data_IF_340917014994
#
_entry.id   IF_340917014994
#
_cell.length_a   1.000
_cell.length_b   1.000
_cell.length_c   1.000
_cell.angle_alpha   90.00
_cell.angle_beta   90.00
_cell.angle_gamma   90.00
#
_symmetry.space_group_name_H-M   'P 1'
#
loop_
_entity.id
_entity.type
_entity.pdbx_description
1 polymer ?
#
# COMPACT_ATOMS: atom_id res chain seq x y z
N UNK A 1 27.25 7.54 7.92
CA UNK A 1 27.48 8.92 8.27
C UNK A 1 26.54 9.05 9.84
N UNK A 2 26.95 9.83 10.23
CA UNK A 2 26.61 10.02 11.64
C UNK A 2 25.32 11.35 11.65
N UNK A 3 25.23 12.25 10.10
CA UNK A 3 24.83 12.93 10.23
C UNK A 3 23.90 13.47 9.23
N UNK A 4 22.48 13.92 9.08
CA UNK A 4 21.94 13.45 7.70
C UNK A 4 22.50 14.56 6.53
N UNK A 5 22.34 13.88 5.25
CA UNK A 5 23.42 14.25 4.16
C UNK A 5 21.84 14.98 3.28
N UNK A 6 22.16 16.15 2.94
CA UNK A 6 21.07 16.67 1.72
C UNK A 6 20.84 15.49 0.40
N UNK A 7 19.74 15.22 -0.03
CA UNK A 7 19.37 14.64 -1.07
C UNK A 7 19.28 15.57 -2.44
N UNK A 8 20.14 15.91 -3.27
CA UNK A 8 20.02 17.51 -3.84
C UNK A 8 18.81 16.83 -4.97
N UNK A 9 17.73 17.96 -5.16
CA UNK A 9 16.91 17.67 -6.26
C UNK A 9 17.57 18.55 -7.72
N UNK A 10 17.00 17.97 -8.84
CA UNK A 10 17.05 17.99 -10.42
C UNK A 10 16.73 19.91 -10.46
N UNK A 11 18.01 20.66 -10.72
CA UNK A 11 18.04 21.98 -11.02
C UNK A 11 16.65 22.75 -11.26
N UNK A 12 16.20 23.79 -10.39
CA UNK A 12 14.66 24.10 -10.49
C UNK A 12 13.25 23.48 -10.27
N UNK A 13 13.91 21.97 -9.44
CA UNK A 13 12.30 21.68 -8.87
C UNK A 13 12.79 21.51 -7.51
N UNK A 14 11.71 21.21 -6.89
CA UNK A 14 11.75 20.68 -5.19
C UNK A 14 10.99 19.37 -4.73
N UNK A 15 11.59 18.68 -3.95
CA UNK A 15 10.62 17.50 -3.66
C UNK A 15 9.55 17.71 -2.58
N UNK A 16 8.24 16.85 -3.54
CA UNK A 16 6.74 17.22 -2.91
C UNK A 16 6.41 16.09 -2.04
N UNK A 17 6.82 15.15 -2.68
CA UNK A 17 6.67 13.56 -1.52
C UNK A 17 7.58 12.86 -1.44
N UNK A 18 7.54 12.00 -0.74
CA UNK A 18 8.18 11.08 0.05
C UNK A 18 7.65 9.91 0.59
N UNK A 19 8.06 8.80 -0.34
CA UNK A 19 7.53 7.69 0.35
C UNK A 19 8.98 6.90 0.79
N UNK A 20 8.83 5.94 1.80
CA UNK A 20 9.81 4.97 2.33
C UNK A 20 9.09 3.95 2.37
N UNK A 21 9.74 2.71 2.24
CA UNK A 21 10.01 1.04 2.23
C UNK A 21 10.81 0.87 3.25
N UNK A 22 10.76 -0.86 3.62
CA UNK A 22 11.98 -1.14 4.44
C UNK A 22 13.34 -0.67 4.15
N UNK A 23 13.42 -1.06 2.94
CA UNK A 23 14.76 -0.37 2.23
C UNK A 23 14.80 0.52 1.13
N UNK A 24 14.55 0.81 0.63
CA UNK A 24 13.90 1.80 -0.50
C UNK A 24 13.25 3.67 -0.08
N UNK A 25 13.56 3.92 -0.75
CA UNK A 25 13.12 5.24 -0.57
C UNK A 25 12.64 5.71 -1.92
N UNK A 26 11.66 6.47 -2.57
CA UNK A 26 11.07 6.80 -3.59
C UNK A 26 10.41 8.40 -3.04
N UNK A 27 10.62 9.29 -4.18
CA UNK A 27 10.28 10.55 -4.04
C UNK A 27 9.80 11.35 -5.57
N UNK A 28 8.79 12.19 -5.45
CA UNK A 28 8.70 12.80 -6.78
C UNK A 28 8.22 14.05 -6.28
N UNK A 29 9.10 14.44 -7.51
CA UNK A 29 9.58 16.60 -7.62
C UNK A 29 8.14 17.51 -8.32
N UNK A 30 8.47 18.29 -7.85
CA UNK A 30 7.79 19.56 -8.39
C UNK A 30 7.25 19.48 -10.12
N UNK A 31 8.61 18.89 -10.84
CA UNK A 31 7.96 18.48 -12.43
C UNK A 31 7.11 17.24 -12.41
N UNK A 32 6.72 16.20 -11.23
CA UNK A 32 6.12 15.35 -11.57
C UNK A 32 7.01 14.02 -11.45
N UNK A 33 8.70 14.05 -11.40
CA UNK A 33 9.25 13.06 -11.88
C UNK A 33 9.51 12.16 -10.73
N UNK A 34 9.55 10.80 -10.52
CA UNK A 34 9.60 9.97 -9.34
C UNK A 34 11.18 9.27 -9.42
N UNK A 35 11.84 9.53 -8.54
CA UNK A 35 12.73 8.86 -8.26
C UNK A 35 12.89 8.03 -6.96
N UNK A 36 13.73 6.99 -7.27
CA UNK A 36 13.80 5.74 -6.61
C UNK A 36 15.69 5.59 -6.06
N UNK A 37 15.88 5.00 -4.67
CA UNK A 37 16.55 4.39 -4.49
C UNK A 37 16.77 3.14 -3.25
N UNK A 38 18.17 2.84 -2.92
CA UNK A 38 17.87 1.64 -2.11
C UNK A 38 18.12 0.29 -2.28
N UNK A 39 17.86 -0.28 -1.42
CA UNK A 39 17.72 -2.41 -2.07
C UNK A 39 16.48 -2.40 -2.64
N UNK A 40 16.12 -3.13 -3.72
CA UNK A 40 15.17 -3.15 -4.66
C UNK A 40 15.27 -4.93 -4.39
N UNK A 41 14.24 -5.26 -4.30
CA UNK A 41 14.23 -7.01 -4.19
C UNK A 41 12.76 -6.87 -5.23
N UNK A 42 12.92 -8.03 -6.31
CA UNK A 42 11.93 -9.03 -6.98
C UNK A 42 11.38 -8.12 -8.16
N UNK A 43 11.99 -7.30 -9.68
CA UNK A 43 11.42 -6.38 -10.04
C UNK A 43 10.72 -5.03 -9.40
N UNK A 44 12.22 -4.37 -8.82
CA UNK A 44 11.65 -3.04 -8.47
C UNK A 44 11.50 -2.18 -9.52
N UNK A 45 10.96 -0.57 -9.97
CA UNK A 45 10.97 -0.39 -11.26
C UNK A 45 12.18 -0.19 -12.42
N UNK A 46 14.09 -0.50 -11.41
CA UNK A 46 14.59 -0.36 -11.98
C UNK A 46 15.45 -1.60 -12.61
N UNK A 47 14.93 -2.67 -11.58
CA UNK A 47 15.61 -3.76 -11.93
C UNK A 47 15.01 -4.83 -12.82
N UNK A 48 15.78 -4.51 -14.15
CA UNK A 48 15.06 -5.58 -15.52
C UNK A 48 15.66 -6.87 -14.94
N UNK A 49 16.29 -7.58 -14.01
CA UNK A 49 16.71 -8.49 -13.79
C UNK A 49 15.83 -9.06 -12.69
N UNK A 50 15.02 -10.06 -12.43
CA UNK A 50 14.37 -10.57 -10.99
C UNK A 50 15.55 -11.15 -10.09
N UNK A 51 16.67 -9.93 -9.86
CA UNK A 51 17.50 -10.24 -8.84
C UNK A 51 17.02 -9.26 -8.11
N UNK A 52 17.90 -9.09 -6.57
CA UNK A 52 17.92 -7.98 -6.04
C UNK A 52 19.16 -7.35 -6.30
N UNK A 53 19.08 -5.76 -5.92
CA UNK A 53 19.93 -4.76 -7.01
C UNK A 53 19.67 -3.65 -5.78
N UNK A 54 20.87 -2.64 -5.54
CA UNK A 54 20.59 -1.82 -4.49
C UNK A 54 20.98 -0.41 -5.83
N UNK A 55 20.58 0.83 -5.23
CA UNK A 55 21.11 1.86 -6.15
C UNK A 55 21.38 2.95 -5.09
N UNK A 56 22.60 3.21 -4.81
CA UNK A 56 23.16 4.39 -3.37
C UNK A 56 22.87 5.29 -4.01
N UNK A 57 22.35 6.21 -5.60
CA UNK A 57 21.71 7.09 -5.59
C UNK A 57 20.16 7.60 -5.75
N UNK A 58 19.73 8.29 -6.28
CA UNK A 58 18.26 8.15 -6.83
C UNK A 58 18.95 7.92 -8.47
N UNK A 59 17.73 7.24 -9.05
CA UNK A 59 17.16 6.84 -10.43
C UNK A 59 16.06 7.73 -10.44
N UNK A 60 15.63 7.78 -11.59
CA UNK A 60 14.39 8.56 -12.49
C UNK A 60 13.84 7.45 -12.88
N UNK A 61 12.56 7.01 -12.65
CA UNK A 61 11.84 6.53 -13.00
C UNK A 61 11.17 6.84 -14.14
N UNK A 62 11.28 6.38 -15.39
CA UNK A 62 10.15 6.77 -16.82
C UNK A 62 8.86 7.28 -16.53
N UNK A 63 8.85 9.00 -16.71
CA UNK A 63 7.94 9.74 -16.73
C UNK A 63 7.79 10.86 -16.24
N UNK A 64 6.56 11.89 -16.26
CA UNK A 64 6.70 13.61 -15.34
C UNK A 64 5.13 13.25 -14.86
N UNK A 65 4.38 12.51 -14.83
CA UNK A 65 3.15 12.65 -14.36
C UNK A 65 2.83 12.00 -13.20
N UNK A 66 3.64 11.50 -12.33
CA UNK A 66 3.79 11.28 -11.12
C UNK A 66 2.98 11.90 -10.06
N UNK A 67 1.99 11.37 -9.35
CA UNK A 67 1.42 12.30 -8.18
C UNK A 67 1.57 11.49 -6.79
N UNK A 68 1.71 10.17 -6.95
CA UNK A 68 1.83 9.20 -5.69
C UNK A 68 2.89 7.78 -6.09
N UNK A 69 3.44 7.64 -4.60
CA UNK A 69 3.86 6.09 -5.15
C UNK A 69 3.71 5.91 -3.67
N UNK A 70 3.49 4.50 -3.67
CA UNK A 70 3.78 3.65 -2.39
C UNK A 70 4.61 2.17 -2.67
N UNK A 71 5.60 1.81 -1.79
CA UNK A 71 6.34 0.84 -2.16
C UNK A 71 6.69 -0.16 -0.36
N UNK A 72 6.40 -1.15 -0.40
CA UNK A 72 7.43 -1.75 0.44
C UNK A 72 8.30 -2.97 0.19
N UNK A 73 8.89 -3.84 0.90
CA UNK A 73 9.97 -4.38 0.26
C UNK A 73 10.16 -5.14 -1.00
N UNK A 74 8.80 -5.64 -1.10
CA UNK A 74 8.71 -6.68 -2.44
C UNK A 74 7.48 -5.93 -3.86
N UNK A 75 7.19 -5.47 -3.09
CA UNK A 75 6.06 -5.08 -4.40
C UNK A 75 5.56 -3.18 -4.31
N UNK A 76 5.15 -2.54 -5.10
CA UNK A 76 4.91 -1.11 -5.12
C UNK A 76 3.60 -0.60 -5.69
N UNK A 77 3.00 0.21 -5.63
CA UNK A 77 1.66 0.80 -6.35
C UNK A 77 2.34 2.62 -6.86
N UNK A 78 2.18 3.41 -8.05
CA UNK A 78 2.25 4.62 -8.39
C UNK A 78 0.62 5.26 -8.56
N UNK A 79 0.43 6.41 -8.59
CA UNK A 79 -0.73 6.85 -9.26
C UNK A 79 -0.07 7.73 -10.00
N UNK A 80 -0.71 8.27 -11.51
CA UNK A 80 -0.41 9.19 -11.96
C UNK A 80 -1.74 10.54 -11.43
N UNK A 81 -0.95 11.63 -12.13
CA UNK A 81 -1.82 13.16 -12.34
C UNK A 81 -3.55 12.63 -13.05
N UNK A 82 -3.05 11.60 -14.01
CA UNK A 82 -4.54 11.54 -14.38
C UNK A 82 -5.36 10.33 -13.81
N UNK A 83 -4.94 10.18 -12.70
CA UNK A 83 -5.64 8.90 -11.94
C UNK A 83 -5.45 7.77 -12.70
N UNK A 84 -4.49 7.00 -13.15
CA UNK A 84 -4.12 5.82 -13.39
C UNK A 84 -3.87 5.62 -12.64
N UNK A 85 -3.69 4.03 -12.22
CA UNK A 85 -2.75 3.58 -11.41
C UNK A 85 -2.07 2.49 -11.84
N UNK A 86 -0.51 2.09 -11.43
CA UNK A 86 0.46 1.38 -11.83
C UNK A 86 1.01 0.54 -10.71
N UNK A 87 1.06 -1.08 -10.57
CA UNK A 87 1.39 -1.15 -9.90
C UNK A 87 3.11 -1.84 -10.86
N UNK A 88 3.80 -2.48 -9.80
CA UNK A 88 5.07 -3.01 -9.72
C UNK A 88 5.82 -4.10 -9.13
N UNK A 89 6.74 -4.89 -9.27
CA UNK A 89 7.75 -5.61 -8.64
C UNK A 89 6.89 -7.70 -8.48
N UNK A 90 7.16 -7.84 -7.02
CA UNK A 90 6.67 -9.02 -7.34
C UNK A 90 4.75 -9.20 -7.59
N UNK A 91 4.46 -10.16 -7.82
CA UNK A 91 3.07 -10.67 -7.86
C UNK A 91 2.44 -11.73 -7.33
N UNK A 92 3.12 -12.14 -6.26
CA UNK A 92 2.77 -13.01 -5.36
C UNK A 92 1.03 -12.57 -5.31
N UNK A 93 0.85 -13.97 -4.85
CA UNK A 93 -0.93 -14.09 -4.74
C UNK A 93 -1.93 -13.13 -5.76
N UNK A 94 -1.08 -12.83 -6.83
CA UNK A 94 -1.90 -11.80 -7.66
C UNK A 94 -1.79 -10.07 -7.10
N UNK A 95 -0.88 -10.03 -6.13
CA UNK A 95 -0.66 -8.73 -5.76
C UNK A 95 -0.49 -7.23 -6.35
N UNK A 96 -0.24 -7.61 -7.68
CA UNK A 96 0.02 -6.49 -8.56
C UNK A 96 -1.70 -5.99 -9.51
N UNK A 97 -2.61 -6.73 -9.16
CA UNK A 97 -3.89 -6.21 -9.19
C UNK A 97 -3.81 -6.71 -11.17
N UNK A 98 -3.30 -6.80 -12.07
CA UNK A 98 -3.60 -6.85 -13.11
C UNK A 98 -4.14 -8.35 -14.04
N UNK A 99 -4.62 -8.76 -13.38
CA UNK A 99 -5.70 -10.50 -13.65
C UNK A 99 -4.84 -11.09 -13.49
N UNK A 100 -3.32 -11.41 -13.76
CA UNK A 100 -2.40 -12.55 -13.19
C UNK A 100 -2.09 -12.95 -11.86
N UNK A 101 -1.74 -14.05 -11.24
CA UNK A 101 -1.10 -14.41 -10.37
C UNK A 101 0.27 -15.30 -10.00
N UNK A 102 1.27 -15.09 -9.78
CA UNK A 102 2.77 -16.07 -9.96
C UNK A 102 2.10 -17.01 -8.41
N UNK A 103 2.62 -18.27 -8.73
CA UNK A 103 3.00 -18.89 -7.98
C UNK A 103 4.23 -19.56 -7.02
N UNK A 104 4.84 -19.27 -5.82
CA UNK A 104 6.06 -19.54 -5.66
C UNK A 104 6.63 -20.94 -5.56
N UNK A 105 7.69 -21.16 -5.97
CA UNK A 105 8.97 -19.86 -6.28
C UNK A 105 9.38 -19.50 -7.50
N UNK A 106 8.38 -19.85 -8.78
CA UNK A 106 8.54 -19.28 -9.75
C UNK A 106 8.08 -17.76 -10.41
N UNK A 107 7.77 -17.03 -8.94
CA UNK A 107 7.90 -15.35 -9.47
C UNK A 107 7.37 -14.67 -10.86
N UNK A 108 7.10 -15.87 -11.82
CA UNK A 108 7.13 -15.76 -13.27
C UNK A 108 5.90 -14.38 -13.75
N UNK A 109 5.45 -13.63 -13.02
CA UNK A 109 4.50 -12.72 -13.47
C UNK A 109 5.13 -11.57 -12.33
N UNK A 110 5.88 -11.82 -11.81
CA UNK A 110 6.41 -9.99 -11.58
C UNK A 110 6.82 -8.99 -12.22
N UNK A 111 6.67 -7.93 -12.45
CA UNK A 111 7.08 -6.28 -12.96
C UNK A 111 7.85 -5.74 -12.75
N UNK A 112 9.38 -5.54 -13.18
CA UNK A 112 10.09 -5.05 -13.35
C UNK A 112 9.90 -3.61 -13.66
N UNK A 113 9.25 -2.84 -14.19
CA UNK A 113 8.57 -2.03 -14.84
C UNK A 113 6.71 -1.90 -14.84
N UNK A 114 6.61 -0.35 -14.08
CA UNK A 114 5.19 0.01 -13.59
C UNK A 114 4.23 -0.34 -14.85
N UNK A 115 3.39 -1.46 -14.16
CA UNK A 115 2.06 -1.72 -15.43
C UNK A 115 0.87 -1.39 -14.66
N UNK A 116 0.18 -1.12 -16.19
CA UNK A 116 -1.61 -0.22 -15.31
C UNK A 116 -2.39 -1.27 -14.76
N UNK A 117 -2.98 -1.05 -13.69
CA UNK A 117 -4.02 -1.64 -13.00
C UNK A 117 -5.18 -0.89 -13.98
N UNK A 118 -6.74 -1.94 -14.47
CA UNK A 118 -7.63 -1.42 -14.96
C UNK A 118 -8.18 0.01 -14.10
N UNK A 119 -8.89 0.38 -14.90
CA UNK A 119 -9.54 1.68 -14.50
C UNK A 119 -8.52 3.30 -14.11
N UNK A 120 -9.31 4.49 -13.85
CA UNK A 120 -9.27 5.49 -13.49
C UNK A 120 -9.51 6.04 -12.15
N UNK A 121 -9.70 7.25 -11.82
CA UNK A 121 -9.95 7.89 -10.93
C UNK A 121 -9.36 7.19 -9.46
N UNK A 122 -8.11 6.70 -9.86
CA UNK A 122 -7.14 6.00 -8.11
C UNK A 122 -6.62 7.29 -7.96
N UNK A 123 -6.60 7.76 -5.94
CA UNK A 123 -6.04 8.82 -5.65
C UNK A 123 -5.13 8.36 -4.24
N UNK A 124 -5.36 7.05 -4.50
CA UNK A 124 -4.47 6.72 -3.04
C UNK A 124 -4.18 5.24 -3.25
N UNK A 125 -2.80 4.45 -2.96
CA UNK A 125 -2.98 3.12 -2.94
C UNK A 125 -1.82 2.96 -1.87
N UNK A 126 -1.66 1.94 -0.86
CA UNK A 126 -1.09 0.85 -0.04
C UNK A 126 -0.47 0.34 -0.58
N UNK A 127 0.53 -0.71 0.03
CA UNK A 127 1.17 -1.97 -0.36
C UNK A 127 1.49 -2.69 0.70
N UNK A 128 0.82 -3.73 1.09
CA UNK A 128 1.10 -4.93 2.07
C UNK A 128 1.99 -5.59 1.31
N UNK A 129 2.72 -6.92 2.44
CA UNK A 129 3.82 -7.72 1.31
C UNK A 129 2.91 -8.49 0.14
N UNK A 130 1.48 -8.59 0.64
CA UNK A 130 1.00 -9.55 -0.26
C UNK A 130 -0.64 -9.24 -0.56
N UNK A 131 -0.91 -8.50 -0.37
CA UNK A 131 -2.00 -7.50 -0.38
C UNK A 131 -2.23 -6.07 -0.86
N UNK A 132 -3.10 -4.99 -1.46
CA UNK A 132 -3.28 -3.84 -1.96
C UNK A 132 -4.51 -3.58 -1.71
N UNK A 133 -4.18 -1.88 -1.23
CA UNK A 133 -5.70 -1.03 -1.26
C UNK A 133 -5.67 -0.04 -1.93
N UNK A 134 -6.46 0.54 -2.66
CA UNK A 134 -6.50 1.85 -3.95
C UNK A 134 -7.99 2.26 -3.27
N UNK A 135 -7.60 3.68 -3.18
CA UNK A 135 -8.71 4.56 -2.92
C UNK A 135 -8.90 4.84 -4.21
N UNK A 136 -10.56 5.53 -4.89
CA UNK A 136 -11.05 6.18 -5.94
C UNK A 136 -11.57 7.69 -5.13
N UNK A 137 -11.45 8.78 -6.40
CA UNK A 137 -12.02 9.92 -6.10
C UNK A 137 -13.30 9.86 -5.74
N UNK A 138 -13.82 8.96 -5.80
CA UNK A 138 -15.59 8.98 -5.41
C UNK A 138 -15.86 7.98 -3.91
N UNK A 139 -14.78 7.84 -3.22
CA UNK A 139 -14.74 7.61 -1.78
C UNK A 139 -15.08 5.84 -1.86
N UNK A 140 -14.63 4.97 -2.64
CA UNK A 140 -14.40 4.01 -2.79
C UNK A 140 -13.16 3.41 -2.84
N UNK A 141 -13.00 2.42 -1.85
CA UNK A 141 -11.95 1.76 -1.43
C UNK A 141 -11.93 0.19 -1.88
N UNK A 142 -10.87 -0.03 -2.57
CA UNK A 142 -10.84 -1.02 -3.18
C UNK A 142 -9.24 -1.80 -2.87
N UNK A 143 -9.68 -3.41 -2.70
CA UNK A 143 -8.49 -4.45 -2.44
C UNK A 143 -7.96 -5.75 -3.60
N UNK A 144 -7.37 -6.26 -3.24
CA UNK A 144 -6.35 -7.43 -4.15
C UNK A 144 -5.49 -8.01 -3.33
N UNK A 145 -5.27 -9.33 -3.88
CA UNK A 145 -4.14 -10.11 -3.64
C UNK A 145 -4.24 -11.09 -2.84
N UNK A 146 -3.42 -11.47 -1.67
CA UNK A 146 -4.20 -12.49 -0.49
C UNK A 146 -4.58 -12.59 0.65
N UNK A 147 -5.47 -13.41 0.92
CA UNK A 147 -6.57 -13.40 2.24
C UNK A 147 -6.07 -14.08 3.35
N UNK A 148 -5.45 -14.29 3.57
CA UNK A 148 -5.12 -15.65 4.67
C UNK A 148 -5.74 -15.07 5.87
N UNK A 149 -5.96 -13.88 6.33
CA UNK A 149 -6.13 -13.53 7.44
C UNK A 149 -7.49 -12.46 7.53
N UNK A 150 -8.11 -12.53 6.52
CA UNK A 150 -9.24 -11.53 6.12
C UNK A 150 -9.10 -10.55 6.04
N UNK A 151 -7.55 -10.12 5.58
CA UNK A 151 -7.28 -8.35 5.37
C UNK A 151 -8.16 -8.05 4.07
N UNK A 152 -8.37 -8.64 3.33
CA UNK A 152 -8.97 -8.03 2.40
C UNK A 152 -10.40 -7.38 2.23
N UNK A 153 -11.13 -7.41 3.80
CA UNK A 153 -12.13 -7.24 4.35
C UNK A 153 -13.37 -7.26 3.37
N UNK A 154 -13.18 -8.93 2.69
CA UNK A 154 -14.56 -8.82 1.42
C UNK A 154 -15.34 -9.95 1.80
N UNK A 155 -15.67 -10.12 3.20
CA UNK A 155 -16.12 -11.75 4.28
C UNK A 155 -16.04 -13.02 3.22
N UNK A 156 -14.62 -13.25 2.85
CA UNK A 156 -14.47 -14.23 2.06
C UNK A 156 -13.50 -15.07 3.08
N UNK A 157 -13.71 -16.56 3.13
CA UNK A 157 -12.28 -17.09 3.63
C UNK A 157 -11.18 -17.03 3.29
N UNK A 158 -10.56 -17.40 4.26
CA UNK A 158 -8.74 -16.70 3.81
C UNK A 158 -7.94 -17.32 3.10
N UNK A 159 -9.01 -18.34 2.40
CA UNK A 159 -8.04 -19.30 1.43
C UNK A 159 -7.94 -18.49 -0.14
N UNK A 160 -9.05 -17.45 0.33
CA UNK A 160 -9.44 -16.83 -1.34
C UNK A 160 -8.36 -15.83 -1.72
N UNK A 161 -8.07 -15.37 -3.35
CA UNK A 161 -7.08 -14.72 -3.53
C UNK A 161 -7.83 -13.72 -4.97
N UNK A 162 -7.38 -11.89 -4.65
CA UNK A 162 -8.30 -11.83 -5.89
C UNK A 162 -6.87 -11.11 -6.71
N UNK A 163 -6.94 -11.23 -8.69
CA UNK A 163 -5.87 -10.86 -8.87
C UNK A 163 -6.52 -9.58 -9.67
N UNK A 164 -7.37 -9.23 -9.33
CA UNK A 164 -8.17 -8.11 -9.77
C UNK A 164 -8.77 -7.45 -8.73
N UNK A 165 -8.26 -5.66 -8.73
CA UNK A 165 -9.45 -4.80 -8.07
C UNK A 165 -11.15 -5.40 -7.56
N UNK A 166 -10.54 -5.65 -6.32
CA UNK A 166 -12.19 -5.96 -5.83
C UNK A 166 -12.77 -4.68 -4.79
N UNK A 167 -14.24 -4.32 -4.66
CA UNK A 167 -14.49 -2.98 -4.05
C UNK A 167 -14.46 -3.56 -2.36
N UNK A 168 -14.61 -3.18 -1.56
CA UNK A 168 -14.49 -3.23 0.02
C UNK A 168 -16.12 -2.45 0.26
N UNK A 169 -17.24 -2.67 0.62
CA UNK A 169 -18.44 -2.62 0.58
C UNK A 169 -18.51 -0.76 1.23
N UNK A 170 -19.17 -0.19 0.66
CA UNK A 170 -19.12 1.35 1.26
C UNK A 170 -18.43 2.08 0.32
N UNK A 171 -18.88 3.89 0.27
CA UNK A 171 -18.60 4.43 -0.48
C UNK A 171 -17.81 5.78 0.72
N UNK A 172 -17.88 5.95 1.70
CA UNK A 172 -17.03 7.28 2.52
C UNK A 172 -15.83 6.83 3.22
N UNK A 173 -14.87 5.73 2.38
CA UNK A 173 -13.42 6.16 2.75
C UNK A 173 -12.79 7.24 2.76
N UNK A 174 -12.22 7.71 4.13
CA UNK A 174 -11.93 8.64 3.80
C UNK A 174 -10.04 8.01 3.30
N UNK A 175 -9.29 8.40 1.62
CA UNK A 175 -8.11 8.35 1.86
C UNK A 175 -7.09 9.31 2.16
N UNK A 176 -7.18 9.74 3.46
CA UNK A 176 -6.58 10.58 4.24
C UNK A 176 -5.82 9.90 5.14
N UNK A 177 -6.36 8.56 5.98
CA UNK A 177 -6.52 7.97 7.08
C UNK A 177 -6.40 6.33 6.89
N UNK A 178 -5.78 5.63 6.50
CA UNK A 178 -5.27 4.20 6.65
C UNK A 178 -4.37 3.84 6.85
N UNK A 179 -4.26 2.68 7.75
CA UNK A 179 -2.55 1.93 8.12
C UNK A 179 -2.80 0.44 8.74
N UNK A 180 -1.78 -0.02 8.81
CA UNK A 180 -1.78 -1.62 8.07
C UNK A 180 -0.62 -1.94 9.63
N UNK A 181 -0.64 -3.01 10.00
CA UNK A 181 0.42 -4.35 10.87
C UNK A 181 1.09 -4.75 9.37
N UNK A 182 2.14 -4.03 8.91
CA UNK A 182 3.23 -4.44 8.31
C UNK A 182 3.24 -6.20 8.24
N UNK A 183 3.61 -6.57 9.14
CA UNK A 183 3.84 -8.39 9.48
C UNK A 183 2.60 -9.01 9.90
N UNK A 184 1.17 -8.28 9.99
CA UNK A 184 0.45 -8.89 10.25
C UNK A 184 -1.15 -9.25 10.14
N UNK A 185 -0.94 -8.23 8.97
CA UNK A 185 -2.24 -8.15 8.15
C UNK A 185 -3.88 -8.18 9.19
N UNK A 186 -3.00 -7.02 9.61
CA UNK A 186 -4.50 -6.15 9.76
C UNK A 186 -4.53 -4.68 9.42
N UNK A 187 -5.79 -4.45 9.93
CA UNK A 187 -6.16 -3.24 9.28
C UNK A 187 -6.84 -2.45 9.99
N UNK A 188 -6.57 -0.53 9.51
CA UNK A 188 -7.49 0.20 10.14
C UNK A 188 -7.58 1.34 9.11
N UNK A 189 -8.82 1.70 9.22
CA UNK A 189 -9.17 2.78 8.10
C UNK A 189 -10.24 3.44 9.03
N UNK A 190 -10.50 4.87 8.44
CA UNK A 190 -11.31 5.96 8.71
C UNK A 190 -12.39 5.92 7.66
N UNK A 191 -13.45 6.52 7.92
CA UNK A 191 -14.66 6.78 6.74
C UNK A 191 -14.96 8.32 7.49
N UNK A 192 -15.65 8.84 5.94
CA UNK A 192 -15.16 10.50 6.24
C UNK A 192 -16.42 10.75 7.28
N UNK A 193 -16.87 10.03 7.79
CA UNK A 193 -17.48 10.80 9.08
C UNK A 193 -17.48 10.29 10.00
N UNK A 194 -15.74 10.16 10.31
CA UNK A 194 -14.76 9.98 11.29
C UNK A 194 -15.23 8.63 12.00
N UNK A 195 -15.81 7.74 11.51
CA UNK A 195 -15.68 6.37 12.04
C UNK A 195 -15.00 5.74 11.80
N UNK A 196 -14.03 4.85 13.08
CA UNK A 196 -12.92 4.56 13.54
C UNK A 196 -13.34 2.60 12.92
N UNK A 197 -13.11 1.61 11.95
CA UNK A 197 -12.97 0.27 11.33
C UNK A 197 -12.05 -0.61 11.29
N UNK A 198 -11.83 -1.52 11.75
CA UNK A 198 -10.74 -2.36 11.60
C UNK A 198 -11.90 -4.23 10.93
N UNK A 199 -10.46 -4.94 10.63
CA UNK A 199 -10.20 -6.20 9.62
C UNK A 199 -9.11 -6.48 9.84
N UNK A 200 -9.14 -7.76 9.25
CA UNK A 200 -7.93 -8.61 9.06
C UNK A 200 -7.60 -9.38 10.36
N UNK A 201 -6.38 -9.68 10.58
CA UNK A 201 -5.38 -10.54 12.16
C UNK A 201 -5.63 -9.43 13.34
N UNK A 202 -6.36 -10.18 14.00
CA UNK A 202 -6.32 -9.66 15.23
C UNK A 202 -5.61 -10.71 16.53
N UNK A 203 -4.30 -10.86 15.83
CA UNK A 203 -3.57 -11.53 16.97
C UNK A 203 -3.99 -10.62 18.48
N UNK A 204 -3.82 -10.85 19.96
CA UNK A 204 -3.51 -10.17 20.68
C UNK A 204 -4.62 -9.11 20.52
N UNK A 205 -5.82 -9.12 20.31
CA UNK A 205 -6.78 -8.08 20.51
C UNK A 205 -6.13 -6.36 19.86
N UNK A 206 -5.05 -6.99 18.46
CA UNK A 206 -4.79 -5.65 17.54
C UNK A 206 -5.58 -4.67 17.12
N UNK A 207 -6.73 -5.23 16.87
CA UNK A 207 -7.55 -4.84 15.81
C UNK A 207 -8.28 -3.36 17.10
N UNK A 208 -8.57 -3.47 18.28
CA UNK A 208 -9.44 -2.66 19.34
C UNK A 208 -10.92 -3.00 19.42
N UNK A 209 -11.35 -4.09 18.94
CA UNK A 209 -12.36 -5.10 19.00
C UNK A 209 -13.02 -5.26 20.14
N UNK A 210 -12.03 -5.79 21.43
CA UNK A 210 -12.45 -5.88 23.16
C UNK A 210 -12.13 -7.92 23.17
N UNK A 211 -11.57 -8.09 21.89
CA UNK A 211 -11.35 -9.81 21.79
C UNK A 211 -10.10 -10.20 20.88
N UNK A 212 -10.36 -11.11 20.62
CA UNK A 212 -8.97 -11.89 19.71
C UNK A 212 -9.59 -12.56 18.26
N UNK A 213 -10.72 -12.28 17.90
CA UNK A 213 -11.34 -12.57 16.86
C UNK A 213 -10.70 -12.08 15.77
N UNK A 214 -10.43 -13.20 14.45
CA UNK A 214 -10.40 -12.03 13.36
C UNK A 214 -11.04 -11.75 12.76
N UNK A 215 -11.56 -10.92 11.83
CA UNK A 215 -12.50 -10.37 11.42
C UNK A 215 -12.09 -10.33 9.26
N UNK A 216 -13.14 -10.61 8.82
CA UNK A 216 -13.17 -10.99 7.37
C UNK A 216 -13.61 -9.68 6.94
N UNK A 217 -14.55 -9.07 7.37
CA UNK A 217 -15.21 -7.56 7.09
C UNK A 217 -14.87 -6.64 7.84
N UNK A 218 -14.78 -5.14 7.44
CA UNK A 218 -14.88 -3.94 8.60
C UNK A 218 -15.53 -4.01 9.15
N UNK A 219 -15.18 -3.82 10.62
CA UNK A 219 -16.07 -3.70 11.94
C UNK A 219 -15.75 -2.59 12.30
N UNK A 220 -16.44 -1.76 12.68
CA UNK A 220 -16.66 -0.50 14.08
C UNK A 220 -15.92 -0.46 15.08
N UNK A 221 -15.09 0.38 15.18
CA UNK A 221 -14.81 0.48 16.72
C UNK A 221 -15.05 1.20 17.48
N UNK A 222 -15.87 0.89 18.37
CA UNK A 222 -16.88 1.86 19.09
C UNK A 222 -18.01 2.38 18.49
N UNK A 223 -18.53 3.52 18.79
CA UNK A 223 -19.48 4.58 18.95
C UNK A 223 -18.94 5.72 18.61
N UNK A 224 -17.83 6.41 18.61
CA UNK A 224 -17.12 7.28 18.46
C UNK A 224 -17.36 7.73 16.77
N UNK A 225 -17.45 9.13 16.43
CA UNK A 225 -17.19 9.50 14.61
C UNK A 225 -16.33 11.08 14.85
N UNK A 226 -15.48 10.90 15.75
CA UNK A 226 -14.34 11.92 15.65
C UNK A 226 -13.28 11.24 16.09
N UNK A 227 -12.71 10.22 14.96
CA UNK A 227 -11.50 9.45 15.17
C UNK A 227 -10.54 10.63 13.62
N UNK A 228 -9.59 11.18 13.78
CA UNK A 228 -8.58 11.72 11.88
C UNK A 228 -7.97 11.13 12.44
N UNK A 229 -7.11 10.01 13.24
CA UNK A 229 -5.73 9.67 13.10
C UNK A 229 -5.59 8.00 13.30
N UNK A 230 -4.99 7.32 12.80
CA UNK A 230 -5.25 5.43 13.16
C UNK A 230 -3.72 4.93 12.32
N UNK A 231 -2.98 4.35 13.58
CA UNK A 231 -2.33 3.73 13.60
C UNK A 231 -2.07 2.30 13.76
N UNK A 232 -1.46 1.53 13.75
CA UNK A 232 -0.90 -0.10 13.88
C UNK A 232 0.39 -0.15 13.71
N UNK A 233 0.96 -1.01 14.84
CA UNK A 233 2.19 -1.16 15.02
C UNK A 233 2.61 -2.34 14.42
N UNK A 234 3.83 -2.41 13.75
CA UNK A 234 4.02 -4.11 13.12
C UNK A 234 4.69 -4.87 14.07
N UNK A 235 4.68 -4.35 15.75
CA UNK A 235 6.03 -5.29 16.36
C UNK A 235 5.43 -6.47 17.01
N UNK A 236 6.41 -7.45 17.48
CA UNK A 236 6.04 -8.56 18.07
C UNK A 236 4.50 -8.48 18.62
N UNK A 237 4.35 -7.77 19.49
CA UNK A 237 2.90 -7.18 19.83
C UNK A 237 2.36 -6.21 19.34
N UNK A 238 1.75 -6.29 18.12
CA UNK A 238 0.95 -5.59 17.20
C UNK A 238 -0.58 -4.68 18.27
N UNK A 239 -0.22 -3.27 18.42
CA UNK A 239 -0.73 -2.24 19.01
C UNK A 239 -1.65 -1.50 18.14
N UNK A 240 -2.94 -1.34 18.32
CA UNK A 240 -3.78 -0.14 17.32
C UNK A 240 -3.77 1.03 18.44
N UNK A 241 -3.56 2.00 17.70
CA UNK A 241 -3.80 3.48 18.09
C UNK A 241 -4.57 4.15 17.02
N UNK A 242 -5.43 5.29 17.86
CA UNK A 242 -6.03 6.33 17.06
C UNK A 242 -6.52 7.58 17.77
N UNK A 243 -6.41 8.67 17.62
CA UNK A 243 -6.77 9.87 18.01
C UNK A 243 -7.59 10.93 17.66
N UNK A 244 -8.37 11.00 18.42
CA UNK A 244 -9.47 11.85 18.61
C UNK A 244 -9.37 13.94 18.39
N UNK A 245 -9.76 14.21 17.53
CA UNK A 245 -9.84 15.88 18.07
C UNK A 245 -10.53 16.72 18.53
#
# INVERSE_FOLDING_TARGET
>A
RSSPVQVPSKAGTTWTYLSGGDTACNVINSAGEWWSWGMHYYGSPFNTALAAGSRSSPVQVPGTDWAFVHFNSVCGAAIKTNGTLWTFGANNNGALGINEYGAWPGMTTSRSSPTQVPGTTWSKCYCLTDAMYAFKTDGTLWTWGHNNSGQLGLNQPGTTRYSSPVQIPGTTWSSAYMDFSPHKNGVLAIKTDGSLWAWGKNQSGSLGLNNETQYSSPTQIGSATNWDVCSISGGPAPSAAALTT
#
